data_IF_257765413679
#
_entry.id   IF_257765413679
#
_cell.length_a   1.000
_cell.length_b   1.000
_cell.length_c   1.000
_cell.angle_alpha   90.00
_cell.angle_beta   90.00
_cell.angle_gamma   90.00
#
_symmetry.space_group_name_H-M   'P 1'
#
loop_
_entity.id
_entity.type
_entity.pdbx_description
1 polymer ?
#
# COMPACT_ATOMS: atom_id res chain seq x y z
N UNK A 1 53.77 -6.83 -42.05
CA UNK A 1 53.19 -7.32 -43.22
C UNK A 1 51.68 -6.14 -43.38
N UNK A 2 52.30 -5.01 -44.67
CA UNK A 2 51.69 -3.16 -44.72
C UNK A 2 50.16 -4.23 -45.58
N UNK A 3 48.90 -3.71 -45.20
CA UNK A 3 48.10 -4.35 -46.19
C UNK A 3 47.34 -2.57 -46.53
N UNK A 4 47.61 -1.64 -46.84
CA UNK A 4 46.97 -0.38 -47.78
C UNK A 4 45.50 -0.74 -48.24
N UNK A 5 44.51 -0.55 -48.06
CA UNK A 5 43.36 -0.53 -49.02
C UNK A 5 42.87 1.03 -48.58
N UNK A 6 42.74 1.26 -50.65
CA UNK A 6 42.19 1.97 -50.75
C UNK A 6 40.40 2.05 -51.51
N UNK A 7 40.20 3.26 -51.18
CA UNK A 7 38.95 2.89 -51.41
C UNK A 7 38.15 4.59 -51.76
N UNK A 8 37.28 4.99 -52.86
CA UNK A 8 37.24 6.15 -52.80
C UNK A 8 36.21 7.05 -52.23
N UNK A 9 36.38 8.46 -51.43
CA UNK A 9 35.37 9.21 -50.63
C UNK A 9 34.71 9.99 -52.20
N UNK A 10 33.23 10.25 -52.14
CA UNK A 10 32.48 11.49 -52.28
C UNK A 10 30.93 10.85 -52.28
N UNK A 11 30.42 12.01 -51.81
CA UNK A 11 28.95 11.64 -51.64
C UNK A 11 28.25 13.22 -52.37
N UNK A 12 27.06 12.25 -53.14
CA UNK A 12 26.40 13.16 -53.99
C UNK A 12 25.23 14.02 -53.53
N UNK A 13 25.02 15.23 -53.41
CA UNK A 13 24.04 16.21 -53.38
C UNK A 13 22.84 15.64 -53.99
N UNK A 14 21.63 16.12 -53.33
CA UNK A 14 19.97 15.98 -53.85
C UNK A 14 19.77 16.81 -55.04
N UNK A 15 19.68 16.31 -56.32
CA UNK A 15 19.01 16.99 -57.55
C UNK A 15 17.38 17.20 -57.10
N UNK A 16 16.94 18.19 -57.36
CA UNK A 16 15.23 18.53 -57.68
C UNK A 16 14.83 18.41 -59.27
N UNK A 17 14.16 17.72 -59.51
CA UNK A 17 13.60 17.44 -60.96
C UNK A 17 12.37 18.64 -61.19
N UNK A 18 11.53 19.41 -62.03
CA UNK A 18 10.85 20.72 -62.22
C UNK A 18 9.75 19.91 -62.31
N UNK A 19 8.47 21.33 -62.70
CA UNK A 19 7.01 20.72 -62.87
C UNK A 19 7.10 20.73 -64.71
N UNK A 20 6.02 19.92 -64.76
CA UNK A 20 5.41 19.88 -66.14
C UNK A 20 4.88 18.93 -66.53
N UNK A 21 3.42 19.12 -66.56
CA UNK A 21 2.49 18.45 -67.78
C UNK A 21 1.72 16.55 -67.60
N UNK A 22 0.28 17.16 -67.45
CA UNK A 22 -0.10 15.99 -67.24
C UNK A 22 -0.52 15.05 -68.57
N UNK A 23 -0.80 14.14 -68.97
CA UNK A 23 -2.14 13.65 -69.05
C UNK A 23 -2.66 12.30 -68.75
N UNK A 24 -4.44 12.53 -68.54
CA UNK A 24 -5.21 11.31 -68.70
C UNK A 24 -5.61 10.29 -67.60
N UNK A 25 -6.58 10.40 -66.86
CA UNK A 25 -7.67 9.47 -66.63
C UNK A 25 -7.72 7.55 -66.99
N UNK A 26 -7.66 7.12 -66.40
CA UNK A 26 -9.04 6.29 -65.57
C UNK A 26 -8.96 5.93 -64.32
N UNK A 27 -10.05 6.27 -63.68
CA UNK A 27 -10.63 4.67 -62.63
C UNK A 27 -11.48 5.80 -61.25
N UNK A 28 -12.01 4.88 -60.98
CA UNK A 28 -13.80 5.23 -60.26
C UNK A 28 -13.76 6.15 -58.81
N UNK A 29 -15.19 7.09 -58.92
CA UNK A 29 -14.99 7.27 -57.33
C UNK A 29 -15.51 6.77 -56.54
N UNK A 30 -15.34 6.66 -55.00
CA UNK A 30 -16.19 5.96 -53.83
C UNK A 30 -17.71 6.89 -53.71
N UNK A 31 -18.53 6.57 -53.24
CA UNK A 31 -19.73 6.74 -53.12
C UNK A 31 -20.29 8.52 -52.30
N UNK A 32 -20.78 8.86 -52.31
CA UNK A 32 -21.37 10.05 -51.03
C UNK A 32 -22.42 9.83 -50.10
N UNK A 33 -21.87 9.55 -49.10
CA UNK A 33 -22.68 9.94 -47.68
C UNK A 33 -23.39 11.03 -47.69
N UNK A 34 -24.50 11.34 -47.50
CA UNK A 34 -25.49 12.38 -47.46
C UNK A 34 -25.33 13.05 -45.95
N UNK A 35 -25.48 14.14 -46.01
CA UNK A 35 -25.30 14.49 -44.23
C UNK A 35 -26.71 14.91 -43.88
N UNK A 36 -27.40 14.22 -43.69
CA UNK A 36 -28.96 14.76 -42.63
C UNK A 36 -28.34 15.14 -41.42
N UNK A 37 -28.77 16.45 -41.60
CA UNK A 37 -29.08 17.17 -40.19
C UNK A 37 -30.04 16.47 -39.55
N UNK A 38 -30.38 15.86 -38.68
CA UNK A 38 -31.02 15.98 -37.79
C UNK A 38 -31.00 16.63 -35.92
N UNK A 39 -31.09 17.42 -35.94
CA UNK A 39 -31.19 18.49 -34.49
C UNK A 39 -32.30 17.63 -33.19
N UNK A 40 -31.27 17.63 -32.35
CA UNK A 40 -31.68 17.63 -30.68
C UNK A 40 -32.74 16.72 -30.34
N UNK A 41 -32.13 15.62 -29.74
CA UNK A 41 -32.13 15.02 -28.17
C UNK A 41 -30.84 15.05 -27.68
N UNK A 42 -30.64 15.93 -26.77
CA UNK A 42 -29.34 15.79 -26.20
C UNK A 42 -29.48 15.57 -24.59
N UNK A 43 -28.21 14.85 -24.41
CA UNK A 43 -28.38 14.91 -22.77
C UNK A 43 -28.57 13.21 -22.08
N UNK A 44 -28.89 12.28 -22.37
CA UNK A 44 -29.30 11.03 -22.07
C UNK A 44 -27.62 10.31 -22.58
N UNK A 45 -26.79 10.28 -23.72
CA UNK A 45 -26.22 9.59 -24.42
C UNK A 45 -24.66 9.92 -23.72
N UNK A 46 -24.29 10.66 -23.03
CA UNK A 46 -22.79 11.48 -22.45
C UNK A 46 -22.78 10.59 -20.87
N UNK A 47 -23.83 10.78 -20.34
CA UNK A 47 -24.21 10.53 -19.06
C UNK A 47 -23.47 8.95 -19.07
N UNK A 48 -23.67 7.97 -20.46
CA UNK A 48 -23.87 6.68 -20.40
C UNK A 48 -22.14 6.33 -21.25
N UNK A 49 -21.02 7.13 -21.13
CA UNK A 49 -19.53 6.72 -21.20
C UNK A 49 -19.14 6.78 -20.07
N UNK A 50 -19.28 6.83 -19.06
CA UNK A 50 -18.28 6.46 -17.65
C UNK A 50 -19.11 5.60 -16.72
N UNK A 51 -19.69 4.53 -17.34
CA UNK A 51 -19.51 2.95 -17.00
C UNK A 51 -19.58 1.98 -18.17
N UNK A 52 -18.19 2.11 -18.74
CA UNK A 52 -17.90 0.98 -19.44
C UNK A 52 -17.85 -0.70 -19.06
N UNK A 53 -19.24 -1.00 -18.28
CA UNK A 53 -19.45 -1.72 -17.82
C UNK A 53 -20.05 -2.81 -18.73
N UNK A 54 -19.89 -4.31 -18.89
CA UNK A 54 -20.54 -5.48 -19.84
C UNK A 54 -21.53 -5.91 -19.28
N UNK A 55 -22.90 -6.17 -20.51
CA UNK A 55 -24.19 -5.85 -19.76
C UNK A 55 -23.77 -7.25 -18.89
N UNK A 56 -25.06 -7.47 -18.31
CA UNK A 56 -25.06 -8.56 -17.07
C UNK A 56 -24.68 -9.97 -17.81
N UNK A 57 -25.39 -10.34 -19.09
CA UNK A 57 -25.38 -11.33 -19.73
C UNK A 57 -24.00 -11.82 -19.88
N UNK A 58 -23.10 -10.63 -20.78
CA UNK A 58 -21.77 -10.64 -21.02
C UNK A 58 -20.72 -11.23 -20.04
N UNK A 59 -20.87 -10.36 -18.73
CA UNK A 59 -20.39 -10.22 -17.40
C UNK A 59 -20.41 -11.78 -16.91
N UNK A 60 -22.00 -11.89 -17.00
CA UNK A 60 -21.87 -13.53 -16.27
C UNK A 60 -20.91 -15.08 -17.03
N UNK A 61 -21.00 -14.06 -18.18
CA UNK A 61 -20.21 -15.40 -18.95
C UNK A 61 -18.68 -15.37 -18.63
N UNK A 62 -18.23 -13.87 -18.89
CA UNK A 62 -16.69 -13.69 -19.11
C UNK A 62 -16.47 -14.39 -17.17
N UNK A 63 -17.26 -14.00 -16.46
CA UNK A 63 -17.13 -14.56 -14.49
C UNK A 63 -17.43 -16.45 -15.24
N UNK A 64 -17.94 -17.03 -15.69
CA UNK A 64 -18.24 -18.10 -15.58
C UNK A 64 -16.57 -18.74 -16.92
N UNK A 65 -16.53 -18.06 -17.33
CA UNK A 65 -15.30 -18.69 -18.48
C UNK A 65 -14.22 -18.52 -17.16
N UNK A 66 -13.90 -17.59 -16.69
CA UNK A 66 -12.93 -17.34 -15.61
C UNK A 66 -13.05 -18.15 -14.47
N UNK A 67 -14.01 -18.92 -14.13
CA UNK A 67 -14.41 -19.61 -13.05
C UNK A 67 -13.91 -21.25 -13.33
N UNK A 68 -14.28 -21.56 -14.30
CA UNK A 68 -13.64 -22.37 -14.88
C UNK A 68 -12.55 -22.86 -15.12
N UNK A 69 -11.93 -21.99 -15.52
CA UNK A 69 -10.19 -21.59 -15.88
C UNK A 69 -9.33 -21.97 -13.87
N UNK A 70 -10.43 -21.23 -13.29
CA UNK A 70 -9.75 -21.23 -12.24
C UNK A 70 -10.04 -22.81 -11.18
N UNK A 71 -11.26 -23.43 -11.55
CA UNK A 71 -11.46 -24.66 -11.62
C UNK A 71 -9.91 -25.90 -12.59
N UNK A 72 -9.60 -25.60 -13.10
CA UNK A 72 -8.64 -26.45 -13.78
C UNK A 72 -7.40 -25.89 -13.19
N UNK A 73 -7.20 -24.90 -12.72
CA UNK A 73 -5.82 -24.31 -12.17
C UNK A 73 -6.09 -25.32 -10.66
N UNK A 74 -6.53 -24.78 -9.94
CA UNK A 74 -7.39 -25.62 -8.84
C UNK A 74 -6.94 -27.18 -8.80
N UNK A 75 -6.89 -27.82 -10.08
CA UNK A 75 -7.04 -29.30 -10.40
C UNK A 75 -5.45 -29.71 -10.92
N UNK A 76 -4.80 -28.64 -11.18
CA UNK A 76 -3.01 -28.44 -11.28
C UNK A 76 -2.51 -28.36 -10.37
N UNK A 77 -3.05 -27.00 -9.21
CA UNK A 77 -2.67 -27.14 -8.12
C UNK A 77 -2.85 -28.38 -7.02
N UNK A 78 -3.81 -28.89 -7.34
CA UNK A 78 -3.79 -30.21 -6.40
C UNK A 78 -2.64 -31.22 -7.12
N UNK A 79 -2.32 -31.14 -8.19
CA UNK A 79 -1.15 -32.33 -8.81
C UNK A 79 0.08 -31.56 -8.33
N UNK A 80 0.25 -30.39 -7.35
CA UNK A 80 1.20 -30.12 -7.31
C UNK A 80 2.20 -29.01 -8.45
N UNK A 81 1.75 -28.91 -9.52
CA UNK A 81 2.20 -28.61 -10.74
C UNK A 81 1.84 -27.05 -10.77
N UNK A 82 2.67 -26.03 -9.81
CA UNK A 82 2.40 -24.92 -9.76
C UNK A 82 2.78 -24.05 -10.84
N UNK A 83 3.36 -24.26 -12.03
CA UNK A 83 3.75 -23.63 -13.09
C UNK A 83 2.91 -23.57 -13.89
N UNK A 84 1.93 -24.93 -14.41
CA UNK A 84 0.97 -24.50 -14.76
C UNK A 84 -0.42 -24.22 -14.57
N UNK A 85 0.03 -23.97 -13.12
CA UNK A 85 -1.45 -23.50 -12.52
C UNK A 85 -1.04 -21.93 -12.65
N UNK A 86 -0.06 -21.13 -12.19
CA UNK A 86 -0.17 -19.89 -12.03
C UNK A 86 -0.31 -19.32 -13.93
N UNK A 87 -0.35 -20.06 -14.53
CA UNK A 87 -0.50 -19.80 -16.43
C UNK A 87 -1.77 -19.99 -16.51
N UNK A 88 -2.02 -20.99 -16.04
CA UNK A 88 -3.88 -20.90 -15.79
C UNK A 88 -4.48 -20.04 -15.23
N UNK A 89 -4.20 -19.48 -14.24
CA UNK A 89 -4.91 -18.53 -13.69
C UNK A 89 -4.51 -17.35 -14.15
N UNK A 90 -3.15 -17.21 -14.82
CA UNK A 90 -3.43 -15.62 -15.39
C UNK A 90 -4.49 -15.48 -16.52
N UNK A 91 -4.60 -16.71 -17.27
CA UNK A 91 -5.43 -16.86 -18.06
C UNK A 91 -6.72 -16.54 -17.49
N UNK A 92 -7.28 -16.59 -16.43
CA UNK A 92 -8.16 -16.54 -15.58
C UNK A 92 -8.61 -15.20 -15.46
N UNK A 93 -7.43 -14.18 -14.92
CA UNK A 93 -7.61 -13.26 -15.13
C UNK A 93 -7.93 -11.77 -16.10
N UNK A 94 -7.20 -12.80 -17.29
CA UNK A 94 -7.10 -11.82 -18.65
C UNK A 94 -8.82 -12.25 -18.98
N UNK A 95 -9.64 -12.97 -18.48
CA UNK A 95 -10.91 -12.64 -19.07
C UNK A 95 -12.03 -11.96 -18.16
N UNK A 96 -11.34 -11.69 -16.86
CA UNK A 96 -11.90 -10.45 -16.31
C UNK A 96 -12.03 -9.01 -16.43
N UNK A 97 -13.35 -8.63 -16.69
CA UNK A 97 -13.16 -6.93 -16.40
C UNK A 97 -12.48 -6.44 -14.98
N UNK A 98 -11.42 -5.23 -15.23
CA UNK A 98 -10.87 -4.72 -14.60
C UNK A 98 -11.68 -4.49 -13.16
N UNK A 99 -13.04 -4.04 -13.32
CA UNK A 99 -13.62 -3.46 -11.90
C UNK A 99 -14.15 -4.90 -11.08
N UNK A 100 -14.08 -6.10 -11.68
CA UNK A 100 -14.35 -6.49 -10.46
C UNK A 100 -13.47 -7.41 -9.64
N UNK A 101 -12.76 -6.23 -8.74
CA UNK A 101 -11.70 -6.45 -7.80
C UNK A 101 -12.07 -7.36 -7.16
N UNK A 102 -12.77 -8.03 -5.64
CA UNK A 102 -12.90 -9.50 -5.72
C UNK A 102 -12.48 -10.35 -6.26
N UNK A 103 -12.72 -10.76 -7.23
CA UNK A 103 -12.75 -11.81 -8.27
C UNK A 103 -11.34 -12.27 -8.94
N UNK A 104 -10.53 -10.89 -8.97
CA UNK A 104 -9.19 -10.62 -9.22
C UNK A 104 -8.66 -10.89 -7.77
N UNK A 105 -8.97 -10.43 -6.57
CA UNK A 105 -8.20 -10.42 -5.40
C UNK A 105 -8.04 -12.02 -5.17
N UNK A 106 -9.41 -12.84 -5.57
CA UNK A 106 -9.27 -14.56 -5.03
C UNK A 106 -8.68 -15.24 -6.08
N UNK A 107 -7.90 -15.01 -7.25
CA UNK A 107 -7.16 -15.40 -8.36
C UNK A 107 -5.70 -14.93 -7.68
N UNK A 108 -5.39 -13.58 -7.51
CA UNK A 108 -4.39 -13.19 -7.06
C UNK A 108 -3.91 -13.73 -5.61
N UNK A 109 -4.59 -14.04 -4.73
CA UNK A 109 -4.49 -15.18 -3.90
C UNK A 109 -4.26 -16.16 -3.95
N UNK A 110 -4.61 -16.94 -4.72
CA UNK A 110 -4.19 -18.76 -5.35
C UNK A 110 -2.92 -18.46 -6.30
N UNK A 111 -2.42 -17.81 -6.69
CA UNK A 111 -1.62 -17.40 -7.65
C UNK A 111 -0.19 -16.85 -6.40
N UNK A 112 -0.65 -16.14 -5.50
CA UNK A 112 0.45 -16.04 -4.52
C UNK A 112 0.82 -17.59 -3.58
N UNK A 113 -0.60 -17.82 -3.38
CA UNK A 113 -0.15 -19.04 -2.99
C UNK A 113 0.85 -20.30 -3.64
N UNK A 114 0.57 -20.35 -5.18
CA UNK A 114 1.31 -21.03 -6.13
C UNK A 114 2.89 -20.90 -6.00
N UNK A 115 3.40 -19.16 -6.07
CA UNK A 115 4.80 -18.35 -5.88
C UNK A 115 5.18 -18.66 -4.39
N UNK A 116 4.80 -18.98 -3.40
CA UNK A 116 4.82 -19.51 -2.36
C UNK A 116 5.71 -21.12 -2.25
N UNK A 117 4.39 -21.78 -3.10
CA UNK A 117 5.01 -23.13 -3.07
C UNK A 117 6.72 -23.32 -3.84
N UNK A 118 6.83 -22.33 -5.04
CA UNK A 118 7.78 -22.18 -5.78
C UNK A 118 8.84 -21.60 -4.94
N UNK A 119 8.93 -20.70 -3.72
CA UNK A 119 10.20 -19.82 -3.15
C UNK A 119 10.32 -18.62 -4.05
N UNK A 120 9.01 -18.16 -4.85
CA UNK A 120 9.31 -16.79 -5.58
C UNK A 120 8.69 -15.47 -4.65
N UNK A 121 9.57 -15.38 -3.93
CA UNK A 121 8.74 -14.65 -2.61
C UNK A 121 8.51 -13.39 -2.94
N UNK A 122 8.82 -12.67 -4.34
CA UNK A 122 9.19 -11.29 -5.09
C UNK A 122 7.50 -11.33 -5.71
N UNK A 123 7.11 -12.09 -6.52
CA UNK A 123 6.55 -12.06 -7.26
C UNK A 123 4.94 -12.77 -6.54
N UNK A 124 5.39 -13.44 -5.32
CA UNK A 124 4.05 -14.16 -4.50
C UNK A 124 3.75 -12.58 -3.48
N UNK A 125 4.69 -11.73 -3.30
CA UNK A 125 4.33 -10.22 -2.75
C UNK A 125 3.45 -9.21 -4.11
N UNK A 126 3.82 -9.30 -4.74
CA UNK A 126 3.31 -8.49 -6.03
C UNK A 126 2.33 -9.14 -6.04
N UNK A 127 1.82 -10.33 -6.20
CA UNK A 127 0.38 -10.67 -6.58
C UNK A 127 -0.65 -10.91 -5.21
N UNK A 128 -0.14 -10.53 -3.94
CA UNK A 128 -0.65 -10.35 -2.84
C UNK A 128 -0.82 -8.72 -2.87
N UNK A 129 -0.11 -7.81 -3.29
CA UNK A 129 -0.12 -6.47 -3.42
C UNK A 129 -1.70 -5.89 -4.30
N UNK A 130 -1.60 -6.80 -5.49
CA UNK A 130 -2.66 -6.61 -6.42
C UNK A 130 -3.79 -7.03 -6.20
N UNK A 131 -4.11 -8.04 -5.41
CA UNK A 131 -5.41 -8.73 -4.78
C UNK A 131 -5.59 -7.68 -3.37
N UNK A 132 -4.76 -7.20 -2.73
CA UNK A 132 -4.93 -6.36 -1.44
C UNK A 132 -5.46 -5.26 -1.71
N UNK A 133 -5.24 -4.45 -2.88
CA UNK A 133 -5.09 -2.79 -4.03
C UNK A 133 -6.72 -2.96 -4.53
N UNK A 134 -7.22 -4.10 -4.87
CA UNK A 134 -8.57 -4.68 -5.35
C UNK A 134 -9.42 -4.47 -4.25
N UNK A 135 -9.28 -5.10 -3.33
CA UNK A 135 -9.93 -5.48 -2.07
C UNK A 135 -10.46 -4.14 -1.12
N UNK A 136 -8.83 -3.18 -1.38
CA UNK A 136 -8.94 -1.90 -0.23
C UNK A 136 -9.96 -0.66 -1.68
N UNK A 137 -9.82 -1.11 -2.66
CA UNK A 137 -10.80 -0.24 -3.44
C UNK A 137 -12.43 -0.97 -3.51
N UNK A 138 -13.11 -2.27 -3.33
CA UNK A 138 -14.42 -2.54 -2.67
C UNK A 138 -14.82 -2.20 -1.12
N UNK A 139 -13.91 -2.49 -0.12
CA UNK A 139 -13.94 -2.22 1.22
C UNK A 139 -12.96 -1.77 1.77
N UNK A 140 -13.00 -0.39 1.91
CA UNK A 140 -11.99 0.51 2.09
C UNK A 140 -11.81 0.18 4.03
N UNK A 141 -10.54 -0.10 4.42
CA UNK A 141 -10.08 -0.43 5.52
C UNK A 141 -9.77 0.67 6.77
N UNK A 142 -8.89 1.44 5.71
CA UNK A 142 -8.72 2.74 6.71
C UNK A 142 -9.38 3.98 6.03
N UNK A 143 -10.19 5.03 7.50
CA UNK A 143 -10.60 6.23 6.78
C UNK A 143 -10.24 6.84 5.90
N UNK A 144 -10.00 6.54 5.02
CA UNK A 144 -9.34 7.62 4.11
C UNK A 144 -9.69 8.80 3.69
N UNK A 145 -10.00 9.91 4.65
CA UNK A 145 -9.95 11.13 3.66
C UNK A 145 -9.53 11.57 2.42
N UNK A 146 -10.03 11.56 1.02
CA UNK A 146 -9.82 11.43 0.10
C UNK A 146 -8.40 12.51 -0.18
N UNK A 147 -7.50 11.92 -0.45
CA UNK A 147 -6.13 12.50 -1.05
C UNK A 147 -6.07 12.81 -2.20
N UNK A 148 -6.86 14.62 -2.37
CA UNK A 148 -6.33 14.99 -3.60
C UNK A 148 -4.37 15.40 -3.99
N UNK A 149 -4.70 14.44 -5.34
CA UNK A 149 -3.54 14.84 -5.73
C UNK A 149 -2.70 16.16 -6.40
N UNK A 150 -2.35 16.71 -5.78
CA UNK A 150 -1.64 18.27 -5.62
C UNK A 150 -0.28 17.84 -6.85
N UNK A 151 -0.71 18.11 -7.95
CA UNK A 151 0.57 18.27 -8.99
C UNK A 151 1.71 19.45 -7.84
N UNK A 152 2.93 18.78 -8.00
CA UNK A 152 3.90 19.82 -7.17
C UNK A 152 4.16 20.63 -8.61
N UNK A 153 3.87 21.96 -8.55
CA UNK A 153 4.84 22.94 -9.46
C UNK A 153 5.96 23.72 -8.44
N UNK A 154 6.80 24.21 -9.08
CA UNK A 154 7.97 24.87 -8.51
C UNK A 154 7.73 25.82 -7.93
N UNK A 155 8.15 26.12 -6.46
CA UNK A 155 8.18 27.71 -6.08
C UNK A 155 9.01 28.69 -6.99
N UNK A 156 8.22 30.08 -7.39
CA UNK A 156 8.74 30.82 -7.76
C UNK A 156 8.92 31.61 -6.34
N UNK A 157 10.15 32.32 -6.25
CA UNK A 157 10.83 32.90 -4.98
C UNK A 157 9.58 34.72 -5.15
N UNK A 158 8.97 35.16 -4.04
CA UNK A 158 8.80 36.30 -3.74
C UNK A 158 9.18 36.86 -2.53
N UNK A 159 9.99 37.70 -1.96
CA UNK A 159 10.80 37.88 -0.85
C UNK A 159 9.32 39.56 -0.50
N UNK A 160 9.14 39.33 0.28
CA UNK A 160 8.28 40.27 1.30
C UNK A 160 8.50 40.45 2.92
N UNK A 161 9.44 41.22 3.00
CA UNK A 161 9.92 41.74 4.29
C UNK A 161 8.75 43.03 4.92
N UNK A 162 7.95 42.56 6.29
CA UNK A 162 7.43 43.41 7.52
C UNK A 162 7.55 42.85 8.40
N UNK A 163 8.30 44.23 9.19
CA UNK A 163 8.75 43.91 10.73
C UNK A 163 7.56 44.16 11.89
N UNK A 164 8.03 43.86 12.76
CA UNK A 164 8.07 44.36 14.11
C UNK A 164 7.16 44.59 15.43
N UNK A 165 7.64 44.96 16.30
CA UNK A 165 6.96 44.34 17.91
C UNK A 165 6.85 42.98 18.08
N UNK A 166 7.46 42.22 19.16
CA UNK A 166 7.74 42.92 20.51
C UNK A 166 7.00 42.94 21.70
N UNK A 167 6.67 41.72 22.70
CA UNK A 167 6.71 41.85 24.10
C UNK A 167 6.62 41.17 24.44
N UNK A 168 7.40 40.08 25.09
CA UNK A 168 8.31 39.92 26.68
C UNK A 168 6.95 39.99 27.20
N UNK A 169 6.62 39.34 28.11
CA UNK A 169 6.76 39.28 29.44
C UNK A 169 7.28 37.76 30.10
N UNK A 170 7.60 38.08 31.36
CA UNK A 170 8.56 37.00 31.94
C UNK A 170 8.17 36.91 33.44
N UNK A 171 7.67 35.94 33.96
CA UNK A 171 7.13 35.52 35.34
C UNK A 171 6.81 34.40 35.96
N UNK A 172 7.78 33.32 36.39
CA UNK A 172 8.81 33.31 37.73
C UNK A 172 7.99 32.63 38.64
N UNK A 173 8.33 31.54 39.65
CA UNK A 173 8.55 30.91 40.55
C UNK A 173 7.41 29.95 40.55
N UNK A 174 7.71 28.93 41.78
CA UNK A 174 8.28 28.49 42.47
C UNK A 174 7.58 27.24 43.35
N UNK A 175 8.18 25.74 43.41
CA UNK A 175 9.48 25.09 44.06
C UNK A 175 8.88 24.03 44.79
N UNK A 176 9.40 22.76 45.26
CA UNK A 176 9.65 22.25 46.62
C UNK A 176 8.11 21.12 46.70
N UNK A 177 8.23 20.00 46.78
CA UNK A 177 9.31 18.92 47.44
C UNK A 177 8.16 17.46 47.77
N UNK A 178 8.71 16.53 47.38
CA UNK A 178 9.23 15.30 48.40
C UNK A 178 7.95 14.75 49.56
N UNK A 179 7.39 13.85 49.50
CA UNK A 179 6.99 11.94 50.05
C UNK A 179 6.69 11.46 49.73
N UNK A 180 6.96 10.20 49.33
CA UNK A 180 6.98 9.11 50.88
C UNK A 180 6.28 8.25 51.09
N UNK A 181 6.37 6.84 51.28
CA UNK A 181 5.31 5.74 51.70
C UNK A 181 4.11 5.60 51.29
N UNK A 182 4.06 4.14 50.97
CA UNK A 182 4.45 3.09 51.06
C UNK A 182 3.27 2.44 52.53
N UNK A 183 2.69 1.10 51.79
CA UNK A 183 2.12 -0.34 52.76
C UNK A 183 1.52 -1.06 51.99
N UNK A 184 2.04 -2.33 52.21
CA UNK A 184 1.71 -3.81 51.70
C UNK A 184 0.26 -4.11 52.40
N UNK A 185 -0.57 -4.96 51.89
CA UNK A 185 -0.76 -6.38 52.73
C UNK A 185 -2.66 -6.72 51.48
N UNK A 186 -2.35 -8.01 51.14
CA UNK A 186 -3.17 -9.25 51.33
C UNK A 186 -4.42 -9.19 51.98
N UNK A 187 -5.51 -10.06 51.71
CA UNK A 187 -5.60 -10.75 50.63
C UNK A 187 -7.11 -11.69 51.16
N UNK A 188 -6.86 -12.83 50.05
CA UNK A 188 -8.42 -14.07 49.80
C UNK A 188 -9.87 -13.41 49.83
N UNK A 189 -10.40 -13.50 48.99
CA UNK A 189 -10.52 -14.92 48.78
C UNK A 189 -11.99 -15.54 49.46
N UNK A 190 -13.61 -15.50 48.79
CA UNK A 190 -14.54 -16.20 49.71
C UNK A 190 -15.87 -15.87 48.63
N UNK A 191 -16.26 -16.45 47.78
CA UNK A 191 -17.27 -18.18 47.39
C UNK A 191 -18.83 -17.64 47.64
N UNK A 192 -19.46 -18.09 47.28
CA UNK A 192 -20.81 -18.38 46.90
C UNK A 192 -21.94 -18.56 48.23
N UNK A 193 -22.66 -17.79 47.56
CA UNK A 193 -24.38 -17.86 48.43
C UNK A 193 -25.44 -17.79 47.53
N UNK A 194 -26.11 -18.37 46.69
CA UNK A 194 -28.02 -18.48 46.69
C UNK A 194 -28.76 -17.94 46.85
N UNK A 195 -29.65 -17.69 45.88
CA UNK A 195 -30.97 -17.91 46.15
C UNK A 195 -32.04 -16.76 46.16
N UNK A 196 -32.43 -16.50 44.93
CA UNK A 196 -34.08 -15.81 44.77
C UNK A 196 -34.72 -14.64 45.15
N UNK A 197 -35.55 -13.91 43.96
CA UNK A 197 -37.03 -13.71 44.14
C UNK A 197 -37.01 -12.16 43.84
N UNK A 198 -38.16 -11.94 43.24
CA UNK A 198 -39.47 -10.97 43.55
C UNK A 198 -38.65 -9.66 42.82
N UNK A 199 -39.23 -9.15 41.45
CA UNK A 199 -40.16 -8.08 41.07
C UNK A 199 -39.83 -6.73 41.19
N UNK A 200 -39.71 -5.93 40.23
CA UNK A 200 -40.41 -5.10 39.96
C UNK A 200 -39.51 -3.66 39.98
N UNK A 201 -39.35 -3.15 38.29
CA UNK A 201 -39.76 -1.54 37.76
C UNK A 201 -38.70 -0.12 38.56
N UNK A 202 -38.02 -0.30 37.16
CA UNK A 202 -37.80 0.90 36.38
C UNK A 202 -37.28 2.34 37.01
N UNK A 203 -36.02 2.41 36.82
CA UNK A 203 -35.92 3.89 36.81
C UNK A 203 -34.38 4.05 36.03
N UNK A 204 -34.56 4.47 34.80
CA UNK A 204 -33.31 4.07 33.83
C UNK A 204 -32.32 6.08 33.91
N UNK A 205 -31.47 5.96 34.56
CA UNK A 205 -30.35 6.87 34.08
C UNK A 205 -29.34 6.16 33.66
N UNK A 206 -28.57 6.78 32.46
CA UNK A 206 -27.57 6.52 31.31
C UNK A 206 -26.02 5.67 31.95
N UNK A 207 -25.78 5.35 31.08
CA UNK A 207 -24.54 4.89 31.40
C UNK A 207 -23.63 5.14 29.56
N UNK A 208 -22.90 6.39 29.34
CA UNK A 208 -21.98 6.64 28.19
C UNK A 208 -21.60 6.06 27.37
N UNK A 209 -22.00 6.61 26.33
CA UNK A 209 -21.60 6.00 24.78
C UNK A 209 -19.97 5.91 24.66
N UNK A 210 -19.98 4.20 24.26
CA UNK A 210 -18.96 3.57 23.67
C UNK A 210 -18.53 4.41 22.52
N UNK A 211 -17.48 4.47 21.47
CA UNK A 211 -17.08 4.92 20.57
C UNK A 211 -17.14 4.21 19.51
N UNK A 212 -18.11 2.50 19.27
CA UNK A 212 -17.67 1.24 18.61
C UNK A 212 -19.01 0.95 17.98
N UNK A 213 -19.43 1.45 17.13
CA UNK A 213 -20.17 0.13 16.04
C UNK A 213 -20.43 1.57 15.12
N UNK A 214 -20.06 2.13 13.58
CA UNK A 214 -19.94 2.55 12.43
C UNK A 214 -21.03 1.74 11.71
N UNK A 215 -21.13 0.53 12.08
CA UNK A 215 -21.87 -0.31 11.72
C UNK A 215 -23.78 -0.54 11.69
N UNK A 216 -24.06 0.55 12.70
CA UNK A 216 -25.38 0.56 13.68
C UNK A 216 -26.22 1.47 13.16
N UNK A 217 -26.00 2.11 11.52
CA UNK A 217 -26.59 2.99 10.91
C UNK A 217 -28.22 2.24 10.92
N UNK A 218 -29.28 3.15 11.31
CA UNK A 218 -30.28 2.60 10.86
C UNK A 218 -30.86 3.36 9.33
N UNK A 219 -30.74 2.43 8.29
CA UNK A 219 -31.00 2.53 7.43
C UNK A 219 -33.03 2.48 7.21
N UNK A 220 -33.48 3.88 7.45
CA UNK A 220 -35.36 3.57 7.58
C UNK A 220 -35.67 3.15 5.74
N UNK A 221 -36.09 1.78 6.31
CA UNK A 221 -36.74 1.10 4.55
C UNK A 221 -37.68 2.24 4.36
N UNK A 222 -38.05 2.42 2.88
CA UNK A 222 -39.29 2.94 2.66
C UNK A 222 -40.20 2.26 3.07
N UNK A 223 -41.66 2.87 3.27
CA UNK A 223 -42.78 2.69 3.97
C UNK A 223 -43.67 1.20 2.76
N UNK A 224 -42.82 1.64 1.31
CA UNK A 224 -43.76 0.71 0.37
C UNK A 224 -42.48 -0.25 -0.36
N UNK A 225 -41.59 -0.66 -0.02
CA UNK A 225 -40.40 -1.31 -0.26
C UNK A 225 -40.75 -2.58 0.70
N UNK A 226 -40.43 -3.97 -0.55
CA UNK A 226 -40.68 -4.81 0.90
C UNK A 226 -39.52 -5.31 1.00
N UNK A 227 -39.72 -5.26 2.86
CA UNK A 227 -38.56 -5.32 3.59
C UNK A 227 -37.88 -6.54 3.52
N UNK A 228 -38.79 -7.99 3.30
CA UNK A 228 -37.70 -8.82 2.89
C UNK A 228 -37.20 -8.83 2.03
N UNK A 229 -37.10 -8.17 0.69
CA UNK A 229 -36.22 -8.09 -0.19
C UNK A 229 -34.83 -7.24 0.26
N UNK A 230 -35.24 -6.15 0.85
CA UNK A 230 -33.93 -4.95 1.68
C UNK A 230 -33.17 -5.92 2.71
N UNK A 231 -33.93 -6.79 3.73
CA UNK A 231 -33.02 -7.53 4.16
C UNK A 231 -32.31 -8.75 3.80
N UNK A 232 -32.59 -9.35 2.61
CA UNK A 232 -32.04 -9.91 2.21
C UNK A 232 -30.91 -9.43 1.23
N UNK A 233 -30.80 -8.08 0.83
CA UNK A 233 -29.66 -7.40 0.04
C UNK A 233 -28.91 -7.04 0.71
N UNK A 234 -29.26 -6.40 2.28
CA UNK A 234 -28.40 -6.69 3.60
C UNK A 234 -27.54 -7.61 4.18
N UNK A 235 -28.23 -8.82 3.84
CA UNK A 235 -27.31 -10.14 4.13
C UNK A 235 -26.44 -10.59 3.11
N UNK A 236 -26.93 -10.44 1.74
CA UNK A 236 -26.20 -10.45 0.49
C UNK A 236 -24.46 -9.71 0.64
N UNK A 237 -24.56 -8.12 0.88
CA UNK A 237 -23.79 -7.21 1.64
C UNK A 237 -22.68 -8.08 2.44
N UNK A 238 -23.43 -8.39 3.41
CA UNK A 238 -22.25 -9.04 4.90
C UNK A 238 -21.63 -10.31 4.62
N UNK A 239 -22.64 -10.74 3.88
CA UNK A 239 -21.68 -11.67 3.35
C UNK A 239 -20.47 -11.99 2.12
N UNK A 240 -20.85 -10.87 1.13
CA UNK A 240 -19.44 -10.11 0.91
C UNK A 240 -18.19 -9.71 1.45
N UNK A 241 -18.67 -8.89 2.71
CA UNK A 241 -17.88 -7.93 3.29
C UNK A 241 -17.53 -9.34 4.51
N UNK A 242 -17.82 -10.42 4.35
CA UNK A 242 -17.17 -11.76 5.25
C UNK A 242 -16.21 -12.26 4.36
N UNK A 243 -16.79 -12.29 3.45
CA UNK A 243 -15.74 -12.95 2.15
C UNK A 243 -14.66 -12.20 1.55
N UNK A 244 -15.03 -10.68 0.77
CA UNK A 244 -13.40 -9.93 1.51
C UNK A 244 -12.51 -10.09 2.29
N UNK A 245 -13.04 -9.79 3.60
CA UNK A 245 -12.52 -10.52 4.85
C UNK A 245 -11.87 -11.42 5.14
N UNK A 246 -12.45 -12.94 4.51
CA UNK A 246 -11.78 -13.88 4.25
C UNK A 246 -10.26 -13.79 3.06
N UNK A 247 -10.41 -13.12 2.11
CA UNK A 247 -9.67 -13.00 0.92
C UNK A 247 -8.90 -12.11 1.41
N UNK A 248 -8.75 -11.33 1.99
CA UNK A 248 -8.03 -10.10 2.80
C UNK A 248 -6.56 -11.07 3.98
N UNK A 249 -7.36 -11.44 4.82
CA UNK A 249 -6.82 -12.76 5.48
C UNK A 249 -5.37 -13.29 5.24
N UNK A 250 -5.99 -14.24 4.04
CA UNK A 250 -5.37 -15.55 3.39
C UNK A 250 -4.12 -14.66 2.30
N UNK A 251 -4.38 -12.84 1.80
CA UNK A 251 -3.50 -12.23 1.21
C UNK A 251 -2.39 -11.65 2.17
N UNK A 252 -2.96 -11.07 3.52
CA UNK A 252 -2.14 -10.77 4.31
C UNK A 252 -1.26 -11.26 4.82
N UNK A 253 -1.18 -13.03 5.05
CA UNK A 253 -0.86 -14.16 5.70
C UNK A 253 0.44 -14.18 4.84
N UNK A 254 -0.18 -14.82 3.71
CA UNK A 254 0.56 -15.11 2.44
C UNK A 254 1.79 -13.77 2.48
N UNK A 255 1.73 -12.61 2.23
CA UNK A 255 2.54 -11.66 2.19
C UNK A 255 3.09 -11.67 2.99
N UNK A 256 3.03 -11.70 4.64
CA UNK A 256 3.74 -11.64 5.77
C UNK A 256 4.73 -12.70 5.51
N UNK A 257 4.54 -14.04 5.10
CA UNK A 257 5.13 -15.06 5.10
C UNK A 257 6.40 -14.79 4.02
N UNK A 258 5.70 -14.54 2.23
CA UNK A 258 6.84 -13.95 1.58
C UNK A 258 7.73 -13.30 1.83
N UNK A 259 7.60 -11.67 2.56
CA UNK A 259 8.75 -11.15 2.56
C UNK A 259 9.30 -11.73 4.04
N UNK A 260 8.85 -12.22 4.59
CA UNK A 260 9.97 -12.77 6.13
C UNK A 260 10.77 -13.80 5.35
N UNK A 261 10.65 -14.31 4.32
CA UNK A 261 11.44 -15.17 3.98
C UNK A 261 12.50 -15.16 2.44
N UNK A 262 12.38 -13.28 2.27
CA UNK A 262 13.10 -12.89 1.38
C UNK A 262 14.49 -12.72 1.92
N UNK A 263 15.78 -13.52 0.57
CA UNK A 263 17.20 -12.51 1.35
C UNK A 263 17.42 -12.31 0.05
N UNK A 264 18.23 -11.22 0.48
CA UNK A 264 18.74 -10.54 1.49
C UNK A 264 17.70 -10.38 2.85
N UNK A 265 17.47 -10.60 3.72
CA UNK A 265 16.55 -9.79 4.94
C UNK A 265 17.09 -8.42 4.60
N UNK A 266 16.10 -7.68 4.23
CA UNK A 266 16.09 -5.83 4.50
C UNK A 266 14.81 -5.54 5.10
N UNK A 267 15.06 -4.12 6.45
CA UNK A 267 14.49 -3.55 6.98
C UNK A 267 13.11 -3.58 6.79
N UNK A 268 12.70 -3.04 5.29
CA UNK A 268 12.05 -2.88 4.65
C UNK A 268 10.99 -4.06 4.39
N UNK A 269 11.38 -5.00 4.54
CA UNK A 269 10.42 -6.32 4.57
C UNK A 269 9.99 -6.86 5.52
N UNK A 270 11.27 -6.56 6.36
CA UNK A 270 11.03 -7.42 7.91
C UNK A 270 9.57 -6.34 8.49
N UNK A 271 9.95 -5.16 8.04
CA UNK A 271 8.90 -3.93 8.68
C UNK A 271 7.66 -4.16 8.21
N UNK A 272 7.84 -4.23 6.90
CA UNK A 272 6.19 -4.31 6.09
C UNK A 272 5.34 -5.74 6.19
N UNK A 273 6.47 -7.29 6.72
CA UNK A 273 5.92 -8.35 7.15
C UNK A 273 5.00 -7.95 8.78
N UNK A 274 5.99 -7.30 9.79
CA UNK A 274 5.38 -7.32 11.19
C UNK A 274 4.10 -6.25 10.88
N UNK A 275 4.07 -5.71 9.86
CA UNK A 275 2.77 -4.81 10.02
C UNK A 275 1.37 -5.58 9.30
N UNK A 276 1.97 -6.71 8.41
CA UNK A 276 1.22 -7.46 8.12
C UNK A 276 0.45 -8.47 9.19
N UNK A 277 1.49 -8.69 9.86
CA UNK A 277 1.19 -9.26 10.68
C UNK A 277 0.24 -8.94 12.36
N UNK A 278 0.77 -7.48 12.75
CA UNK A 278 -0.37 -6.49 13.74
C UNK A 278 -1.46 -6.79 13.12
N UNK A 279 -1.80 -6.42 11.77
CA UNK A 279 -3.25 -6.51 10.96
C UNK A 279 -4.12 -7.67 11.63
N UNK A 280 -3.53 -8.56 10.72
CA UNK A 280 -4.08 -9.87 11.19
C UNK A 280 -4.38 -10.02 12.55
N UNK A 281 -3.56 -9.45 13.80
CA UNK A 281 -3.83 -9.86 15.12
C UNK A 281 -5.51 -8.56 15.83
N UNK A 282 -5.58 -8.18 14.27
CA UNK A 282 -7.08 -7.33 14.91
C UNK A 282 -8.36 -8.49 14.60
N UNK A 283 -8.86 -8.69 15.99
CA UNK A 283 -10.33 -9.38 16.05
C UNK A 283 -11.28 -9.30 14.69
N UNK A 284 -11.06 -8.09 13.90
CA UNK A 284 -11.62 -8.60 12.73
C UNK A 284 -11.25 -9.78 11.90
N UNK A 285 -9.92 -9.99 11.65
CA UNK A 285 -9.27 -10.73 10.79
C UNK A 285 -8.57 -12.05 11.69
N UNK A 286 -8.87 -11.86 13.19
CA UNK A 286 -7.93 -13.30 13.72
C UNK A 286 -8.91 -14.57 13.88
N UNK A 287 -10.66 -13.81 14.11
CA UNK A 287 -11.82 -14.84 13.63
C UNK A 287 -11.88 -15.68 12.75
N UNK A 288 -11.48 -15.28 11.68
CA UNK A 288 -11.24 -15.51 9.86
C UNK A 288 -10.20 -16.59 10.17
N UNK A 289 -9.19 -16.43 10.62
CA UNK A 289 -8.09 -17.43 10.88
C UNK A 289 -8.32 -18.85 11.17
N UNK A 290 -7.66 -20.14 10.94
CA UNK A 290 -7.42 -21.13 11.21
C UNK A 290 -6.71 -20.85 12.17
N UNK A 291 -6.94 -22.20 13.43
CA UNK A 291 -6.12 -22.06 14.84
C UNK A 291 -4.36 -22.01 14.70
N UNK A 292 -3.99 -23.26 13.62
CA UNK A 292 -2.75 -23.09 12.89
C UNK A 292 -2.42 -21.72 13.11
N UNK A 293 -3.03 -21.01 11.84
CA UNK A 293 -2.47 -19.68 11.56
C UNK A 293 -2.11 -18.96 12.37
N UNK A 294 -3.26 -18.64 13.39
CA UNK A 294 -3.35 -18.11 14.74
C UNK A 294 -1.67 -17.95 15.41
N UNK A 295 -1.29 -19.07 15.27
CA UNK A 295 0.03 -19.93 16.24
C UNK A 295 1.16 -18.80 15.15
N UNK A 296 1.04 -18.92 14.38
CA UNK A 296 2.19 -18.88 13.43
C UNK A 296 2.22 -17.14 13.45
N UNK A 297 0.67 -16.35 13.16
CA UNK A 297 0.75 -15.09 13.48
C UNK A 297 1.34 -14.85 15.11
N UNK A 298 1.12 -15.12 15.85
CA UNK A 298 1.58 -15.01 17.14
C UNK A 298 3.12 -15.00 17.35
N UNK A 299 3.66 -15.99 16.91
CA UNK A 299 4.79 -16.50 16.92
C UNK A 299 5.99 -15.54 16.18
N UNK A 300 5.07 -15.12 14.92
CA UNK A 300 5.66 -14.21 14.01
C UNK A 300 5.81 -12.60 14.86
N UNK A 301 4.72 -12.37 15.40
CA UNK A 301 4.66 -10.79 16.70
C UNK A 301 5.27 -11.05 17.63
N UNK A 302 5.89 -12.23 18.10
CA UNK A 302 7.29 -12.39 19.21
C UNK A 302 8.78 -12.23 18.65
N UNK A 303 8.94 -13.06 17.35
CA UNK A 303 10.09 -13.09 16.54
C UNK A 303 10.40 -11.87 15.89
N UNK A 304 9.74 -11.48 15.19
CA UNK A 304 9.89 -10.05 14.17
C UNK A 304 10.40 -9.06 15.12
N UNK A 305 10.00 -8.38 15.60
CA UNK A 305 10.24 -6.91 16.38
C UNK A 305 12.18 -7.41 16.32
N UNK A 306 12.51 -8.09 17.49
CA UNK A 306 13.96 -8.41 17.38
C UNK A 306 14.88 -7.93 16.17
N UNK A 307 14.68 -8.68 15.43
CA UNK A 307 15.04 -8.77 13.65
C UNK A 307 14.78 -7.68 12.62
N UNK A 308 13.58 -7.12 13.11
CA UNK A 308 13.51 -5.73 12.58
C UNK A 308 14.27 -4.51 12.93
N UNK A 309 14.41 -4.58 14.37
CA UNK A 309 15.79 -3.73 15.25
C UNK A 309 17.11 -3.71 14.83
N UNK A 310 17.19 -5.17 14.63
CA UNK A 310 19.11 -5.84 13.75
C UNK A 310 18.94 -5.10 12.32
N UNK A 311 18.16 -5.68 11.87
CA UNK A 311 18.06 -5.27 10.69
C UNK A 311 18.17 -3.64 10.26
N UNK A 312 17.35 -3.03 10.57
CA UNK A 312 17.16 -1.28 10.66
C UNK A 312 18.49 -0.63 11.22
N UNK A 313 19.19 -1.13 12.35
CA UNK A 313 20.68 -0.23 13.20
C UNK A 313 21.46 -0.89 11.74
N UNK A 314 21.50 -1.97 11.48
CA UNK A 314 22.56 -2.21 10.31
C UNK A 314 22.59 -1.46 9.12
N UNK A 315 21.45 -1.20 8.55
CA UNK A 315 21.21 -0.98 7.18
C UNK A 315 21.33 1.19 7.91
N UNK A 316 20.81 1.15 8.81
CA UNK A 316 21.44 2.55 8.94
C UNK A 316 22.89 2.74 9.63
N UNK A 317 23.16 1.91 10.01
CA UNK A 317 24.76 1.81 9.99
C UNK A 317 25.70 2.18 8.52
N UNK A 318 25.01 1.21 7.59
CA UNK A 318 25.87 1.07 6.54
C UNK A 318 25.22 2.41 5.74
N UNK A 319 23.99 3.38 5.62
CA UNK A 319 24.01 3.97 4.97
C UNK A 319 24.76 5.33 5.78
N UNK A 320 25.16 5.55 7.31
CA UNK A 320 26.24 6.73 8.13
C UNK A 320 27.12 6.56 7.16
N UNK A 321 27.80 5.05 7.30
CA UNK A 321 29.22 4.69 7.00
C UNK A 321 29.52 5.68 5.41
N UNK A 322 28.34 5.36 4.28
CA UNK A 322 28.78 5.57 3.04
C UNK A 322 28.09 6.93 3.27
N UNK A 323 27.36 7.72 3.63
CA UNK A 323 27.50 8.99 3.81
C UNK A 323 28.54 10.12 4.71
N UNK A 324 29.59 9.24 5.52
CA UNK A 324 30.57 9.89 6.00
C UNK A 324 31.74 9.45 4.88
N UNK A 325 31.81 8.70 4.19
CA UNK A 325 32.62 8.58 3.46
C UNK A 325 32.63 9.16 1.99
N UNK A 326 31.33 9.57 1.35
CA UNK A 326 30.99 10.45 0.62
C UNK A 326 31.53 12.06 1.06
N UNK A 327 31.26 12.07 2.31
CA UNK A 327 31.65 13.32 3.10
C UNK A 327 32.93 13.41 2.98
N UNK A 328 33.89 12.87 3.57
CA UNK A 328 35.05 12.71 3.44
C UNK A 328 35.63 12.42 2.35
N UNK A 329 35.07 12.10 1.17
CA UNK A 329 35.75 12.07 -0.38
C UNK A 329 35.58 13.81 -0.82
N UNK A 330 34.61 14.73 -0.59
CA UNK A 330 34.29 16.46 -0.52
C UNK A 330 35.31 16.79 0.34
N UNK A 331 35.76 16.40 1.87
CA UNK A 331 36.50 16.72 2.61
C UNK A 331 38.03 16.83 2.71
N UNK A 332 38.50 15.45 1.88
CA UNK A 332 39.78 14.85 2.20
C UNK A 332 41.23 15.96 1.15
N UNK A 333 40.14 16.72 0.16
CA UNK A 333 40.87 18.00 -0.77
C UNK A 333 41.36 19.04 0.27
N UNK A 334 40.56 19.62 1.52
CA UNK A 334 41.02 20.17 2.18
C UNK A 334 41.63 20.01 3.51
N UNK A 335 42.42 18.69 3.86
CA UNK A 335 42.49 17.93 4.77
C UNK A 335 41.85 17.80 5.95
N UNK A 336 40.50 17.67 5.96
CA UNK A 336 39.45 17.65 6.82
C UNK A 336 38.55 16.19 6.33
N UNK A 337 37.99 15.76 8.13
CA UNK A 337 37.16 14.87 7.81
C UNK A 337 36.38 14.70 8.51
N UNK A 338 35.05 14.17 8.17
CA UNK A 338 33.64 13.71 9.23
C UNK A 338 34.19 13.57 10.51
N UNK A 339 35.16 12.57 10.71
CA UNK A 339 35.54 12.74 12.48
C UNK A 339 36.05 13.88 12.76
N UNK A 340 36.49 14.87 12.38
CA UNK A 340 36.81 16.29 12.82
C UNK A 340 36.18 17.01 13.29
N UNK A 341 34.80 16.74 13.14
CA UNK A 341 33.41 17.16 13.73
C UNK A 341 33.23 16.62 14.80
N UNK A 342 33.30 16.98 15.96
CA UNK A 342 32.15 16.31 17.17
C UNK A 342 31.30 17.34 17.54
N UNK A 343 30.24 16.26 17.57
CA UNK A 343 29.00 16.54 17.85
C UNK A 343 28.23 16.75 19.06
N UNK A 344 28.14 17.36 20.06
CA UNK A 344 27.72 17.26 21.02
C UNK A 344 26.70 17.83 21.58
N UNK A 345 25.30 16.73 22.07
CA UNK A 345 23.83 17.19 22.62
C UNK A 345 23.88 18.46 23.82
N UNK A 346 23.64 19.46 24.03
CA UNK A 346 23.45 20.10 25.04
C UNK A 346 22.28 19.94 25.94
N UNK A 347 22.41 20.60 27.10
CA UNK A 347 21.03 19.83 28.15
C UNK A 347 20.06 20.27 27.77
N UNK A 348 19.50 21.26 26.47
CA UNK A 348 18.39 21.96 26.54
C UNK A 348 18.01 21.21 25.05
N UNK A 349 18.61 20.62 24.83
CA UNK A 349 18.30 19.78 23.57
C UNK A 349 19.10 20.28 22.17
N UNK A 350 19.97 21.85 22.02
CA UNK A 350 21.03 22.00 21.09
C UNK A 350 21.76 21.43 20.91
N UNK A 351 22.36 21.38 19.28
CA UNK A 351 23.90 20.85 18.78
C UNK A 351 24.59 21.52 18.81
N UNK A 352 25.94 21.41 19.34
CA UNK A 352 27.01 22.27 19.79
C UNK A 352 27.57 21.44 18.36
N UNK A 353 28.59 21.69 17.40
CA UNK A 353 29.84 21.34 16.67
C UNK A 353 31.06 21.88 17.17
N UNK A 354 32.19 20.93 18.17
CA UNK A 354 33.08 20.74 17.79
C UNK A 354 33.96 20.68 17.18
N UNK A 355 35.21 21.37 16.30
CA UNK A 355 35.62 21.14 15.40
C UNK A 355 37.48 21.05 16.41
N UNK A 356 37.88 19.15 16.39
CA UNK A 356 38.93 18.97 17.07
C UNK A 356 39.94 19.01 15.58
N UNK A 357 40.72 19.67 15.82
CA UNK A 357 41.85 20.09 14.17
C UNK A 357 43.10 18.56 14.73
N UNK A 358 42.74 17.80 14.10
CA UNK A 358 44.04 17.00 13.51
C UNK A 358 45.06 17.54 12.96
N UNK A 359 46.01 17.82 14.45
CA UNK A 359 47.39 18.26 14.09
C UNK A 359 48.23 17.30 12.94
N UNK A 360 48.00 18.21 11.70
CA UNK A 360 49.79 17.86 10.70
C UNK A 360 50.11 19.33 10.65
N UNK A 361 51.18 18.77 11.61
CA UNK A 361 52.45 19.97 11.66
C UNK A 361 52.84 19.84 10.14
N UNK A 362 52.85 21.23 9.50
CA UNK A 362 53.22 21.47 8.38
C UNK A 362 54.94 22.21 8.93
N UNK A 363 55.34 21.75 9.70
CA UNK A 363 56.95 22.36 9.65
C UNK A 363 57.36 23.03 8.33
N UNK A 364 57.34 24.09 8.19
CA UNK A 364 58.11 24.95 7.47
C UNK A 364 59.92 24.55 6.96
N UNK A 365 60.29 23.93 6.45
CA UNK A 365 61.42 24.02 5.97
C UNK A 365 61.87 23.56 4.26
N UNK A 366 62.07 24.74 3.36
CA UNK A 366 63.04 25.94 3.46
C UNK A 366 63.97 26.13 2.10
#
# INVERSE_FOLDING_TARGET
MSFKSTGPKTRPDPVKPPRGADPVATDPHPPSWTQSRRSSSSASSIASFHSARFPADEESRMLASSHELKSQANTQFSKQDYSSAISTYDRALAELPSYLDYEMAVLQSNIAACHLKLEQWKEAVESCDKGLDGLERELPTKSSKPKSKSKSTRPETKNENKKESKDTDTDGRRGTSKSNNGTKRSGRLNSDTESSGSDSEAESSSPGLDPRDEDAAVVEIPSDADESSALAALSLSDERKADIHRIRTKLLLRRGRARVSMEPETWTNLSAALEDYKTLQSPRYLSTLPPPDQRTVHQALVTLPPKVSRAKEKEVADMMGKLKDLGNGILKPFGLSTDNFKVTQGEGGGYSLSFDGGGGGGGKKG
#
